data_IF_813966187914
#
_entry.id   IF_813966187914
#
_cell.length_a   1.000
_cell.length_b   1.000
_cell.length_c   1.000
_cell.angle_alpha   90.00
_cell.angle_beta   90.00
_cell.angle_gamma   90.00
#
_symmetry.space_group_name_H-M   'P 1'
#
loop_
_entity.id
_entity.type
_entity.pdbx_description
1 polymer ?
#
# COMPACT_ATOMS: atom_id res chain seq x y z
N UNK A 1 13.60 1.24 -4.65
CA UNK A 1 13.44 -0.35 -4.45
C UNK A 1 12.07 -0.88 -3.84
N UNK A 2 11.45 -0.27 -2.71
CA UNK A 2 10.12 -0.79 -2.84
C UNK A 2 9.22 -1.10 -3.93
N UNK A 3 9.30 0.16 -4.26
CA UNK A 3 8.08 0.55 -5.55
C UNK A 3 8.39 -0.05 -6.94
N UNK A 4 9.91 -0.76 -7.17
CA UNK A 4 10.19 -1.72 -7.85
C UNK A 4 9.60 -2.55 -8.09
N UNK A 5 10.08 -3.48 -6.69
CA UNK A 5 9.51 -4.51 -6.61
C UNK A 5 8.06 -4.57 -6.58
N UNK A 6 7.66 -4.05 -5.87
CA UNK A 6 5.72 -3.77 -6.30
C UNK A 6 5.77 -3.91 -7.98
N UNK A 7 6.20 -3.02 -8.56
CA UNK A 7 5.98 -2.87 -9.97
C UNK A 7 6.93 -4.17 -10.64
N UNK A 8 7.26 -4.97 -10.59
CA UNK A 8 7.67 -6.57 -11.05
C UNK A 8 6.89 -7.06 -10.84
N UNK A 9 6.28 -7.57 -9.24
CA UNK A 9 5.20 -7.94 -9.06
C UNK A 9 3.97 -7.67 -9.78
N UNK A 10 3.69 -6.33 -10.29
CA UNK A 10 2.56 -5.98 -10.73
C UNK A 10 2.64 -6.32 -12.26
N UNK A 11 3.65 -6.10 -12.99
CA UNK A 11 3.71 -6.57 -14.38
C UNK A 11 4.41 -8.09 -14.63
N UNK A 12 4.32 -8.70 -13.83
CA UNK A 12 3.98 -10.58 -13.83
C UNK A 12 5.99 -10.61 -14.10
N UNK A 13 6.54 -9.87 -13.85
CA UNK A 13 8.39 -10.06 -13.92
C UNK A 13 9.39 -11.01 -12.56
N UNK A 14 8.60 -10.74 -11.31
CA UNK A 14 8.85 -11.45 -10.47
C UNK A 14 9.34 -13.01 -10.43
N UNK A 15 10.58 -13.56 -11.06
CA UNK A 15 10.88 -15.00 -11.48
C UNK A 15 9.56 -15.43 -12.53
N UNK A 16 8.86 -15.59 -13.04
CA UNK A 16 7.91 -15.63 -13.47
C UNK A 16 6.11 -15.18 -13.42
N UNK A 17 5.37 -15.07 -14.58
CA UNK A 17 4.22 -14.56 -14.21
C UNK A 17 3.21 -15.53 -12.85
N UNK A 18 3.62 -16.87 -13.13
CA UNK A 18 2.89 -17.46 -11.72
C UNK A 18 3.18 -16.90 -10.67
N UNK A 19 4.23 -16.79 -10.09
CA UNK A 19 4.69 -16.14 -8.91
C UNK A 19 4.90 -15.27 -8.77
N UNK A 20 4.38 -14.04 -9.34
CA UNK A 20 3.75 -12.64 -9.41
C UNK A 20 2.16 -12.68 -8.80
N UNK A 21 1.47 -13.64 -9.84
CA UNK A 21 0.34 -13.57 -9.36
C UNK A 21 -0.06 -14.32 -8.16
N UNK A 22 0.51 -15.24 -7.73
CA UNK A 22 0.59 -15.29 -6.19
C UNK A 22 0.84 -14.58 -5.12
N UNK A 23 2.38 -13.99 -5.61
CA UNK A 23 2.56 -12.77 -4.71
C UNK A 23 1.54 -11.91 -4.68
N UNK A 24 0.80 -11.19 -6.03
CA UNK A 24 -0.15 -10.51 -5.78
C UNK A 24 -1.48 -10.54 -5.08
N UNK A 25 -2.03 -12.02 -5.23
CA UNK A 25 -2.94 -12.28 -4.56
C UNK A 25 -2.98 -12.43 -3.25
N UNK A 26 -1.61 -13.66 -2.70
CA UNK A 26 -1.25 -13.04 -1.00
C UNK A 26 -1.34 -11.30 -0.35
N UNK A 27 -0.59 -10.64 -1.45
CA UNK A 27 -0.88 -8.89 -1.13
C UNK A 27 -2.10 -8.31 -0.94
N UNK A 28 -3.02 -8.93 -1.80
CA UNK A 28 -4.46 -8.48 -1.75
C UNK A 28 -5.19 -9.24 -0.29
N UNK A 29 -4.80 -10.18 0.16
CA UNK A 29 -5.27 -10.36 1.15
C UNK A 29 -4.75 -9.58 2.32
N UNK A 30 -4.37 -9.16 2.27
CA UNK A 30 -3.83 -8.29 3.42
C UNK A 30 -5.42 -7.61 4.55
N UNK A 31 -5.56 -7.97 5.89
CA UNK A 31 -6.12 -7.06 6.56
C UNK A 31 -6.29 -6.02 7.52
N UNK A 32 -5.25 -5.80 7.39
CA UNK A 32 -5.30 -4.46 8.08
C UNK A 32 -5.18 -3.39 7.51
N UNK A 33 -6.68 -2.28 7.68
CA UNK A 33 -6.77 -1.48 6.96
C UNK A 33 -6.81 -0.29 7.70
N UNK A 34 -5.69 0.09 9.01
CA UNK A 34 -5.90 1.16 9.58
C UNK A 34 -4.51 2.34 9.07
N UNK A 35 -3.77 2.27 7.78
CA UNK A 35 -3.48 2.90 6.91
C UNK A 35 -3.77 3.03 5.48
N UNK A 36 -3.19 2.33 4.62
CA UNK A 36 -3.34 3.33 3.20
C UNK A 36 -4.88 2.93 2.56
N UNK A 37 -5.68 2.03 3.36
CA UNK A 37 -6.86 1.62 3.08
C UNK A 37 -7.74 2.28 3.83
N UNK A 38 -7.37 3.11 4.96
CA UNK A 38 -8.26 3.68 5.95
C UNK A 38 -9.33 4.54 5.37
N UNK A 39 -8.50 5.45 4.45
CA UNK A 39 -9.88 6.73 3.80
C UNK A 39 -10.02 6.45 2.49
N UNK A 40 -9.98 5.30 2.00
CA UNK A 40 -10.14 4.84 0.67
C UNK A 40 -11.40 4.61 0.58
N UNK A 41 -12.49 4.42 -0.77
CA UNK A 41 -13.73 3.72 -0.76
C UNK A 41 -13.53 2.62 -0.11
N UNK A 42 -14.54 2.09 0.32
CA UNK A 42 -14.97 0.69 1.16
C UNK A 42 -13.86 -0.59 0.49
N UNK A 43 -14.28 -0.71 -0.97
CA UNK A 43 -14.49 -2.06 -1.98
C UNK A 43 -12.87 -1.35 -2.63
N UNK A 44 -12.19 -0.30 -1.99
CA UNK A 44 -10.98 -0.18 -3.01
C UNK A 44 -10.10 -1.51 -2.93
N UNK A 45 -9.69 -1.96 -3.43
CA UNK A 45 -8.26 -3.24 -4.01
C UNK A 45 -6.90 -2.76 -3.63
N UNK A 46 -6.84 -2.99 -2.66
CA UNK A 46 -5.36 -2.84 -1.73
C UNK A 46 -4.31 -4.14 -2.21
N UNK A 47 -3.50 -4.32 -2.51
CA UNK A 47 -2.25 -5.10 -2.30
C UNK A 47 -1.35 -4.35 -1.90
N UNK A 48 -0.89 -4.48 -0.56
CA UNK A 48 -0.36 -3.94 0.35
C UNK A 48 0.41 -5.06 1.52
N UNK A 49 1.98 -4.31 1.99
CA UNK A 49 2.23 -5.09 3.20
C UNK A 49 2.48 -3.42 4.26
N UNK A 50 2.21 -3.91 5.58
CA UNK A 50 2.52 -3.18 6.29
C UNK A 50 3.82 -3.16 7.02
N UNK A 51 4.55 -2.33 7.70
CA UNK A 51 5.24 -2.19 8.61
C UNK A 51 5.13 -1.78 9.88
N UNK A 52 5.77 -2.19 10.91
CA UNK A 52 5.22 -1.54 12.72
C UNK A 52 6.52 -1.97 13.40
N UNK A 53 7.33 -1.41 13.64
CA UNK A 53 8.32 -1.69 14.60
C UNK A 53 8.32 -0.46 15.47
N UNK A 54 9.64 -0.69 16.39
CA UNK A 54 9.25 0.53 17.14
C UNK A 54 10.28 1.85 16.87
N UNK A 55 9.71 2.87 16.79
CA UNK A 55 10.03 4.13 16.03
C UNK A 55 9.48 4.15 14.37
N UNK A 56 9.17 3.19 13.72
CA UNK A 56 9.07 3.17 12.51
C UNK A 56 7.50 2.67 12.43
N UNK A 57 6.86 3.41 10.73
CA UNK A 57 5.56 2.71 10.48
C UNK A 57 5.73 3.20 9.10
N UNK A 58 5.06 2.01 8.29
CA UNK A 58 5.28 1.86 6.91
C UNK A 58 3.92 1.48 6.14
N UNK A 59 4.11 1.11 5.07
CA UNK A 59 3.00 0.82 4.07
C UNK A 59 3.41 0.71 2.63
N UNK A 60 3.06 -0.18 2.07
CA UNK A 60 3.89 -0.51 0.70
C UNK A 60 2.99 -0.83 -0.21
N UNK A 61 2.64 -0.49 -1.30
CA UNK A 61 1.44 -1.60 -2.04
C UNK A 61 0.88 -0.89 -3.39
N UNK A 62 -0.15 -1.30 -3.96
CA UNK A 62 -0.70 -1.52 -5.25
C UNK A 62 -2.60 -0.80 -4.90
N UNK A 63 -2.56 -0.06 -5.66
CA UNK A 63 -4.13 0.97 -5.17
C UNK A 63 -4.33 0.46 -6.71
N UNK A 64 -6.11 0.25 -6.33
CA UNK A 64 -6.41 -0.59 -8.14
C UNK A 64 -7.58 0.57 -7.83
N UNK A 65 -7.67 0.81 -9.00
CA UNK A 65 -8.75 2.27 -9.17
C UNK A 65 -9.60 2.09 -10.42
N UNK A 66 -10.92 2.30 -10.94
CA UNK A 66 -11.49 2.89 -11.97
C UNK A 66 -10.60 3.66 -12.96
N UNK A 67 -9.54 4.39 -12.70
CA UNK A 67 -9.01 5.52 -13.28
C UNK A 67 -7.63 5.06 -14.11
N UNK A 68 -6.94 4.56 -13.16
CA UNK A 68 -5.59 3.70 -12.73
C UNK A 68 -5.28 3.13 -11.89
N UNK A 69 -4.52 2.05 -11.83
CA UNK A 69 -4.34 1.72 -10.85
C UNK A 69 -2.66 2.24 -10.88
N UNK A 70 -2.56 2.84 -9.28
CA UNK A 70 -0.90 3.60 -8.72
C UNK A 70 -0.40 2.44 -7.74
N UNK A 71 1.03 3.28 -7.55
CA UNK A 71 1.70 2.36 -6.66
C UNK A 71 2.29 3.48 -5.67
N UNK A 72 2.28 2.90 -4.27
CA UNK A 72 2.17 4.00 -2.72
C UNK A 72 3.51 3.20 -2.20
N UNK A 73 4.32 3.67 -1.67
CA UNK A 73 5.36 3.31 -0.78
C UNK A 73 5.58 4.53 0.42
N UNK A 74 4.80 4.34 1.53
CA UNK A 74 4.96 5.40 2.41
C UNK A 74 6.07 4.98 3.22
N UNK A 75 7.38 5.08 3.99
CA UNK A 75 7.96 5.23 5.02
C UNK A 75 8.32 6.26 5.74
N UNK A 76 7.71 5.76 6.85
CA UNK A 76 8.22 6.99 8.21
C UNK A 76 8.83 6.52 9.54
N UNK A 77 9.60 7.44 10.04
CA UNK A 77 9.89 7.18 11.69
C UNK A 77 8.94 8.11 12.49
N UNK A 78 8.76 7.46 14.18
CA UNK A 78 7.52 8.40 14.74
C UNK A 78 8.24 8.20 16.09
N UNK A 79 7.53 9.19 17.06
CA UNK A 79 8.37 8.96 18.33
C UNK A 79 7.34 8.23 19.37
N UNK A 80 5.65 8.48 19.12
CA UNK A 80 4.48 7.60 19.42
C UNK A 80 4.43 6.53 19.50
N UNK A 81 4.11 6.01 21.27
CA UNK A 81 4.34 4.58 20.99
C UNK A 81 3.30 3.96 20.45
N UNK A 82 2.50 4.23 20.15
CA UNK A 82 0.97 3.75 19.14
C UNK A 82 0.74 3.41 18.12
N UNK A 83 2.05 4.76 17.02
CA UNK A 83 2.26 5.22 15.52
C UNK A 83 1.13 5.28 15.27
N UNK A 84 -0.01 6.47 16.06
CA UNK A 84 -1.20 6.75 15.39
C UNK A 84 -1.02 7.60 14.57
N UNK A 85 -0.29 9.02 14.17
CA UNK A 85 -0.08 9.75 13.71
C UNK A 85 0.69 9.51 12.71
N UNK A 86 1.36 8.33 12.31
CA UNK A 86 2.28 8.34 10.99
C UNK A 86 1.36 7.40 10.42
N UNK A 87 0.09 6.41 11.23
CA UNK A 87 -0.48 5.69 10.33
C UNK A 87 -1.51 6.76 9.72
N UNK A 88 -2.04 7.62 10.41
CA UNK A 88 -2.75 8.74 9.90
C UNK A 88 -2.37 9.79 8.91
N UNK A 89 -1.27 9.42 8.89
CA UNK A 89 -0.06 10.50 7.59
C UNK A 89 0.02 9.80 6.84
N UNK A 90 0.00 8.03 6.39
CA UNK A 90 -0.02 7.15 5.62
C UNK A 90 -1.50 7.08 4.95
N UNK A 91 -2.71 7.17 5.69
CA UNK A 91 -4.00 7.35 5.30
C UNK A 91 -4.06 8.16 4.44
N UNK A 92 -3.78 9.78 5.03
CA UNK A 92 -4.07 10.61 3.88
C UNK A 92 -3.45 10.95 2.97
N UNK A 93 -1.93 10.65 2.75
CA UNK A 93 -1.37 10.82 1.82
C UNK A 93 -1.60 9.56 0.74
N UNK A 94 -2.41 8.30 1.23
CA UNK A 94 -2.88 7.56 0.19
C UNK A 94 -4.34 7.87 -0.28
N UNK A 95 -5.06 8.50 0.52
CA UNK A 95 -6.37 9.28 -0.70
C UNK A 95 -6.31 10.18 -1.04
N UNK A 96 -5.00 11.43 -0.65
CA UNK A 96 -4.83 12.43 -1.56
C UNK A 96 -4.65 12.41 -3.03
N UNK A 97 -3.80 11.21 -3.03
CA UNK A 97 -3.21 10.34 -4.43
C UNK A 97 -4.75 9.66 -4.91
N UNK A 98 -5.19 9.07 -4.63
CA UNK A 98 -6.28 8.37 -4.88
C UNK A 98 -7.11 9.90 -5.57
N UNK A 99 -7.62 10.36 -4.71
CA UNK A 99 -8.58 11.35 -5.18
C UNK A 99 -7.65 12.37 -6.33
N UNK A 100 -6.49 12.26 -6.33
CA UNK A 100 -5.47 12.35 -7.49
C UNK A 100 -5.49 12.03 -8.91
N UNK A 101 -5.59 10.58 -8.73
CA UNK A 101 -5.84 9.53 -10.01
C UNK A 101 -7.42 9.77 -10.26
N UNK A 102 -8.59 9.42 -9.09
CA UNK A 102 -9.62 9.47 -10.16
C UNK A 102 -10.61 10.20 -10.12
N UNK A 103 -9.99 11.80 -10.61
CA UNK A 103 -10.34 12.90 -10.98
C UNK A 103 -10.74 12.58 -12.79
#
# INVERSE_FOLDING_TARGET
DMAKLLEDIYRGRVIDKSVSLKCLDILKRQKMRDRIPKYLPPDTVVAHKTGLENGVCHDAGIVFTPAGDFLICVLTRHTDKTARDAKYLIARIAKDAYDYEVR
#
